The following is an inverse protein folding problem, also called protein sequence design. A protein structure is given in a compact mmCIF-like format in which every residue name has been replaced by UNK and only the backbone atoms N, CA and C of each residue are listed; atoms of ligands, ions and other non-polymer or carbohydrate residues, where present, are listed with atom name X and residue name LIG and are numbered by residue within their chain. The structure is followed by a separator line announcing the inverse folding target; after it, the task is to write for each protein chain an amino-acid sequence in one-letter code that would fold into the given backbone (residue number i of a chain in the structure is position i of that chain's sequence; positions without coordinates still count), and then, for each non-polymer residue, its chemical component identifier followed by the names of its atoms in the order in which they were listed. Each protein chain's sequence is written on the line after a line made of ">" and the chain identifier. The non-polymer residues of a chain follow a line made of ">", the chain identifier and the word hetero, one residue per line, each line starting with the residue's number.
data_IF_586845921358
#
_entry.id   IF_586845921358
#
_cell.length_a   1.000
_cell.length_b   1.000
_cell.length_c   1.000
_cell.angle_alpha   90.00
_cell.angle_beta   90.00
_cell.angle_gamma   90.00
#
_symmetry.space_group_name_H-M   'P 1'
#
loop_
_entity.id
_entity.type
_entity.pdbx_description
1 polymer ?
#
# COMPACT_ATOMS: atom_id res chain seq x y z
N UNK A 1 23.53 -26.34 92.35
CA UNK A 1 24.18 -25.70 90.83
C UNK A 1 23.12 -24.63 91.24
N UNK A 2 24.49 -23.60 90.56
CA UNK A 2 24.04 -22.02 91.00
C UNK A 2 23.33 -21.49 89.30
N UNK A 3 22.66 -20.57 89.24
CA UNK A 3 21.73 -20.21 88.16
C UNK A 3 22.71 -19.77 87.33
N UNK A 4 22.19 -19.59 85.63
CA UNK A 4 23.07 -18.58 84.72
C UNK A 4 22.09 -17.42 84.01
N UNK A 5 20.83 -16.75 84.73
CA UNK A 5 20.23 -16.04 83.96
C UNK A 5 21.28 -15.18 83.04
N UNK A 6 21.29 -15.29 82.26
CA UNK A 6 22.18 -13.96 81.43
C UNK A 6 21.08 -12.23 80.93
N UNK A 7 21.11 -11.17 82.22
CA UNK A 7 20.78 -9.96 81.81
C UNK A 7 21.46 -9.35 80.86
N UNK A 8 20.60 -8.68 80.02
CA UNK A 8 20.88 -7.68 79.16
C UNK A 8 21.89 -6.76 79.34
N UNK A 9 22.83 -5.93 78.52
CA UNK A 9 23.63 -5.09 78.63
C UNK A 9 23.72 -4.44 77.15
N UNK A 10 23.29 -2.88 77.30
CA UNK A 10 23.43 -2.03 76.44
C UNK A 10 25.34 -1.65 76.52
N UNK A 11 25.42 -1.37 74.68
CA UNK A 11 26.97 -1.48 74.88
C UNK A 11 27.51 0.36 74.14
N UNK A 12 26.42 1.43 74.84
CA UNK A 12 26.57 2.39 75.13
C UNK A 12 26.30 3.11 76.60
N UNK A 13 26.55 3.54 77.38
CA UNK A 13 26.39 4.22 78.49
C UNK A 13 27.33 5.55 78.42
N UNK A 14 26.48 7.04 77.78
CA UNK A 14 27.39 8.00 78.20
C UNK A 14 26.10 8.74 78.66
N UNK A 15 26.75 9.09 80.09
CA UNK A 15 25.91 9.59 80.98
C UNK A 15 26.80 10.81 80.97
N UNK A 16 25.64 11.88 80.39
CA UNK A 16 25.86 12.86 80.17
C UNK A 16 24.04 14.04 80.91
N UNK A 17 24.03 13.67 81.84
CA UNK A 17 23.19 13.83 82.69
C UNK A 17 22.58 16.17 82.62
N UNK A 18 21.85 16.06 81.65
CA UNK A 18 21.02 17.76 81.78
C UNK A 18 21.99 18.90 82.65
N UNK A 19 22.39 20.06 81.89
CA UNK A 19 21.75 21.19 82.70
C UNK A 19 21.63 22.11 81.67
N UNK A 20 20.85 23.11 81.54
CA UNK A 20 21.02 24.14 80.85
C UNK A 20 20.22 24.54 79.62
N UNK A 21 19.33 25.28 79.51
CA UNK A 21 18.75 26.10 78.00
C UNK A 21 19.40 27.53 77.77
N UNK A 22 20.65 27.81 78.57
CA UNK A 22 21.44 29.48 78.03
C UNK A 22 22.26 29.28 77.79
N UNK A 23 22.87 28.47 76.94
CA UNK A 23 23.98 28.33 75.89
C UNK A 23 23.68 28.98 74.44
N UNK A 24 22.39 29.20 74.09
CA UNK A 24 21.99 29.68 72.79
C UNK A 24 22.08 31.17 72.82
N UNK A 25 23.00 31.90 72.72
CA UNK A 25 23.74 33.07 72.08
C UNK A 25 25.05 33.03 71.72
N UNK A 26 25.31 33.38 70.27
CA UNK A 26 26.86 33.99 69.39
C UNK A 26 26.89 32.36 68.60
N UNK A 27 27.33 33.08 67.32
CA UNK A 27 27.20 34.26 66.62
C UNK A 27 26.97 33.57 64.70
N UNK A 28 25.80 34.45 64.20
CA UNK A 28 25.41 34.21 63.28
C UNK A 28 26.58 34.66 61.98
N UNK A 29 27.04 33.62 61.62
CA UNK A 29 27.84 33.52 60.34
C UNK A 29 26.95 33.91 58.71
N UNK A 30 26.90 35.22 58.09
CA UNK A 30 26.10 35.82 57.08
C UNK A 30 25.48 34.26 55.74
N UNK A 31 24.41 34.30 55.20
CA UNK A 31 24.14 33.27 54.55
C UNK A 31 25.23 33.40 53.05
N UNK A 32 26.10 32.45 52.65
CA UNK A 32 26.66 32.66 51.49
C UNK A 32 25.62 32.05 50.31
N UNK A 33 25.26 32.97 49.51
CA UNK A 33 24.81 33.26 48.24
C UNK A 33 23.65 32.32 48.12
N UNK A 34 22.46 32.17 48.02
CA UNK A 34 21.19 31.72 47.06
C UNK A 34 22.02 31.12 45.83
N UNK A 35 22.52 31.84 45.51
CA UNK A 35 23.25 31.65 44.13
C UNK A 35 24.06 29.98 43.95
N UNK A 36 24.38 29.49 45.07
CA UNK A 36 25.11 28.49 44.85
C UNK A 36 24.18 27.33 44.91
N UNK A 37 23.33 27.01 45.73
CA UNK A 37 22.11 26.07 45.68
C UNK A 37 21.34 25.62 44.56
N UNK A 38 21.15 27.08 43.75
CA UNK A 38 20.07 26.74 42.70
C UNK A 38 20.81 25.77 41.39
N UNK A 39 21.99 25.99 41.04
CA UNK A 39 23.02 25.78 40.09
C UNK A 39 23.02 24.00 39.59
N UNK A 40 22.81 22.80 40.85
CA UNK A 40 22.42 21.40 40.36
C UNK A 40 20.97 21.47 39.98
N UNK A 41 19.77 22.43 40.14
CA UNK A 41 18.29 22.39 40.34
C UNK A 41 18.48 22.85 38.69
N UNK A 42 19.31 24.00 38.10
CA UNK A 42 18.92 24.16 36.80
C UNK A 42 19.64 23.62 35.97
N UNK A 43 20.60 22.93 35.96
CA UNK A 43 21.42 21.13 35.27
C UNK A 43 20.09 20.48 35.26
N UNK A 44 19.69 20.13 36.47
CA UNK A 44 18.32 19.56 36.52
C UNK A 44 17.46 19.76 35.34
N UNK A 45 17.69 20.92 35.52
CA UNK A 45 16.18 21.42 34.45
C UNK A 45 16.51 21.37 33.03
N UNK A 46 17.61 21.80 32.85
CA UNK A 46 18.20 22.04 31.50
C UNK A 46 18.74 20.41 30.69
N UNK A 47 18.50 19.01 32.00
CA UNK A 47 18.48 17.96 31.14
C UNK A 47 17.53 17.57 31.25
N UNK A 48 16.55 18.15 31.89
CA UNK A 48 15.01 17.23 31.94
C UNK A 48 14.58 17.80 30.70
N UNK A 49 14.35 19.01 29.87
CA UNK A 49 14.30 19.79 29.38
C UNK A 49 14.95 19.38 27.83
N UNK A 50 15.87 18.95 27.87
CA UNK A 50 16.55 18.50 26.61
C UNK A 50 16.06 17.07 26.57
N UNK A 51 16.41 16.10 27.50
CA UNK A 51 15.76 14.90 26.97
C UNK A 51 14.22 14.82 26.86
N UNK A 52 13.57 15.80 27.43
CA UNK A 52 11.79 15.88 26.83
C UNK A 52 11.73 16.54 25.37
N UNK A 53 12.72 17.31 24.98
CA UNK A 53 12.93 17.36 23.49
C UNK A 53 13.01 16.98 22.84
N UNK A 54 14.70 15.84 23.06
CA UNK A 54 14.81 14.56 22.25
C UNK A 54 14.08 14.06 22.15
N UNK A 55 13.32 13.34 23.30
CA UNK A 55 11.95 12.16 23.60
C UNK A 55 10.69 13.16 22.64
N UNK A 56 10.20 14.39 22.55
CA UNK A 56 9.36 14.58 22.00
C UNK A 56 10.06 14.75 20.31
N UNK A 57 10.54 15.37 20.38
CA UNK A 57 11.39 15.16 18.42
C UNK A 57 12.02 13.73 17.82
N UNK A 58 12.25 12.34 18.83
CA UNK A 58 12.05 11.18 18.86
C UNK A 58 10.60 10.42 18.42
N UNK A 59 9.78 10.78 19.06
CA UNK A 59 8.40 10.29 19.30
C UNK A 59 7.70 10.82 17.91
N UNK A 60 7.83 12.57 17.90
CA UNK A 60 7.10 12.98 16.21
C UNK A 60 8.08 12.28 14.97
N UNK A 61 9.08 11.77 15.20
CA UNK A 61 10.01 11.33 14.08
C UNK A 61 9.39 9.38 14.03
N UNK A 62 9.35 9.10 14.95
CA UNK A 62 8.70 7.44 15.42
C UNK A 62 6.61 7.63 15.00
N UNK A 63 6.55 8.62 14.59
CA UNK A 63 5.12 9.11 14.52
C UNK A 63 4.83 9.03 12.70
N UNK A 64 5.90 9.25 12.07
CA UNK A 64 5.96 9.84 11.06
C UNK A 64 7.02 8.56 10.37
N UNK A 65 6.91 7.36 11.10
CA UNK A 65 7.65 6.36 10.01
C UNK A 65 6.64 5.86 8.99
N UNK A 66 7.19 6.37 8.07
CA UNK A 66 7.26 5.47 7.04
C UNK A 66 5.34 5.03 6.27
N UNK A 67 4.64 5.46 5.36
CA UNK A 67 3.75 5.14 4.97
C UNK A 67 4.39 4.02 3.91
N UNK A 68 3.34 2.83 4.06
CA UNK A 68 3.80 1.71 3.39
C UNK A 68 4.62 1.97 1.72
N UNK A 69 3.73 3.03 1.02
CA UNK A 69 4.30 3.08 -0.19
C UNK A 69 5.66 4.48 -0.18
N UNK A 70 6.36 5.02 0.66
CA UNK A 70 7.01 6.19 0.73
C UNK A 70 8.19 6.38 -0.31
N UNK A 71 8.32 4.82 -0.62
CA UNK A 71 9.54 4.70 -1.34
C UNK A 71 9.28 5.43 -3.03
N UNK A 72 8.22 4.49 -3.35
CA UNK A 72 7.20 5.03 -4.64
C UNK A 72 6.35 6.18 -4.57
N UNK A 73 7.38 6.93 -5.21
CA UNK A 73 6.62 8.30 -4.99
C UNK A 73 5.07 8.27 -6.48
N UNK A 74 4.62 7.23 -6.25
CA UNK A 74 3.38 7.26 -6.66
C UNK A 74 2.41 8.17 -6.32
N UNK A 75 1.90 8.80 -7.52
CA UNK A 75 1.06 9.94 -6.62
C UNK A 75 0.75 10.28 -5.40
N UNK A 76 1.31 11.20 -4.76
CA UNK A 76 1.84 10.53 -3.46
C UNK A 76 1.21 10.75 -2.42
N UNK A 77 -0.47 10.90 -2.36
CA UNK A 77 -1.20 10.86 -1.27
C UNK A 77 -2.59 10.01 -1.66
N UNK A 78 -2.61 9.18 -3.09
CA UNK A 78 -3.50 8.54 -3.74
C UNK A 78 -4.75 7.80 -2.86
N UNK A 79 -3.87 6.87 -1.73
CA UNK A 79 -4.89 5.44 -1.22
C UNK A 79 -4.90 6.64 0.57
N UNK A 80 -4.27 7.48 0.60
CA UNK A 80 -3.69 7.82 2.24
C UNK A 80 -3.39 6.89 3.04
N UNK A 81 -2.88 6.98 3.93
CA UNK A 81 -2.63 6.11 5.90
C UNK A 81 -3.65 5.56 5.87
N UNK A 82 -4.76 5.75 5.48
CA UNK A 82 -5.88 4.73 5.68
C UNK A 82 -5.88 3.24 5.63
N UNK A 83 -5.44 2.41 6.52
CA UNK A 83 -5.62 0.66 5.73
C UNK A 83 -6.94 0.32 6.89
N UNK A 84 -7.69 -0.58 6.63
CA UNK A 84 -8.42 -1.24 7.45
C UNK A 84 -8.16 -2.57 7.46
N UNK A 85 -8.69 -3.40 8.42
CA UNK A 85 -8.95 -4.90 8.32
C UNK A 85 -10.05 -5.37 7.70
N UNK A 86 -9.55 -6.36 7.10
CA UNK A 86 -10.71 -7.52 5.68
C UNK A 86 -10.32 -8.58 6.15
N UNK A 87 -11.75 -9.24 6.28
CA UNK A 87 -11.54 -10.93 6.53
C UNK A 87 -12.29 -11.47 5.46
N UNK A 88 -11.18 -12.27 4.28
CA UNK A 88 -12.04 -12.79 3.13
C UNK A 88 -12.46 -13.78 3.05
N UNK A 89 -14.21 -13.38 3.20
CA UNK A 89 -15.00 -14.93 3.13
C UNK A 89 -14.90 -15.87 2.06
N UNK A 90 -14.04 -16.09 1.97
CA UNK A 90 -13.74 -17.57 0.99
C UNK A 90 -13.18 -18.63 1.50
N UNK A 91 -14.49 -19.34 2.34
CA UNK A 91 -14.23 -20.36 3.26
C UNK A 91 -15.52 -21.15 1.91
N UNK A 92 -14.63 -22.36 1.44
CA UNK A 92 -15.72 -23.15 0.69
C UNK A 92 -15.53 -22.91 -0.92
N UNK A 93 -16.62 -23.33 -1.60
CA UNK A 93 -16.42 -23.31 -3.29
C UNK A 93 -16.60 -21.78 -3.55
N UNK A 94 -15.49 -21.32 -4.81
CA UNK A 94 -15.82 -19.99 -5.50
C UNK A 94 -17.17 -19.85 -5.07
N UNK A 95 -17.60 -18.58 -4.51
CA UNK A 95 -18.71 -17.60 -4.79
C UNK A 95 -18.14 -16.21 -4.28
N UNK A 96 -18.99 -15.23 -5.85
CA UNK A 96 -18.25 -14.37 -5.85
C UNK A 96 -19.15 -13.60 -7.36
N UNK A 97 -19.05 -12.20 -7.21
CA UNK A 97 -19.68 -11.45 -8.25
C UNK A 97 -18.44 -11.75 -9.61
N UNK A 98 -17.45 -11.99 -9.75
CA UNK A 98 -16.18 -11.90 -10.07
C UNK A 98 -15.97 -13.56 -10.67
N UNK A 99 -16.35 -14.49 -9.92
CA UNK A 99 -15.86 -15.16 -10.33
C UNK A 99 -17.11 -16.64 -10.63
N UNK A 100 -16.98 -18.15 -11.08
CA UNK A 100 -17.76 -19.02 -11.37
C UNK A 100 -18.00 -18.99 -12.89
N UNK A 101 -19.31 -19.68 -13.00
CA UNK A 101 -19.40 -20.30 -14.47
C UNK A 101 -19.39 -18.76 -15.57
N UNK A 102 -19.18 -18.23 -16.58
CA UNK A 102 -19.53 -16.85 -17.59
C UNK A 102 -20.61 -16.99 -17.61
N UNK A 103 -21.11 -15.58 -17.56
CA UNK A 103 -22.72 -15.39 -17.63
C UNK A 103 -21.98 -13.58 -17.89
N UNK A 104 -23.52 -13.04 -18.41
CA UNK A 104 -23.17 -11.58 -18.91
C UNK A 104 -23.19 -11.01 -17.24
N UNK A 105 -23.73 -10.82 -16.07
CA UNK A 105 -23.35 -10.46 -14.93
C UNK A 105 -21.69 -10.21 -14.31
N UNK A 106 -21.06 -11.83 -14.48
CA UNK A 106 -19.87 -11.69 -14.37
C UNK A 106 -18.93 -10.50 -15.11
N UNK A 107 -19.38 -10.55 -16.03
CA UNK A 107 -18.60 -9.82 -17.28
C UNK A 107 -19.24 -8.19 -17.20
N UNK A 108 -20.14 -7.71 -16.65
CA UNK A 108 -20.78 -6.94 -16.24
C UNK A 108 -20.09 -6.54 -14.97
N UNK A 109 -19.97 -7.42 -13.62
CA UNK A 109 -19.19 -7.34 -12.79
C UNK A 109 -17.53 -6.67 -12.81
N UNK A 110 -17.00 -7.16 -13.61
CA UNK A 110 -15.49 -7.10 -14.21
C UNK A 110 -15.13 -5.82 -15.50
N UNK A 111 -16.16 -5.65 -15.87
CA UNK A 111 -16.49 -4.09 -16.64
C UNK A 111 -16.69 -3.13 -15.92
N UNK A 112 -17.10 -3.27 -14.94
CA UNK A 112 -17.47 -2.21 -13.68
C UNK A 112 -16.12 -1.69 -12.83
N UNK A 113 -15.71 -3.08 -12.53
CA UNK A 113 -14.44 -2.47 -11.72
C UNK A 113 -13.43 -2.42 -12.64
N UNK A 114 -12.96 -2.57 -13.68
CA UNK A 114 -12.00 -1.90 -14.61
C UNK A 114 -12.27 -0.71 -15.62
N UNK A 115 -13.56 -0.27 -15.26
CA UNK A 115 -14.17 0.79 -15.94
C UNK A 115 -13.84 2.18 -15.12
N UNK A 116 -12.83 2.81 -15.47
CA UNK A 116 -13.79 4.62 -14.61
C UNK A 116 -14.56 4.95 -15.65
N UNK A 117 -15.60 5.00 -15.01
CA UNK A 117 -17.06 5.42 -15.72
C UNK A 117 -16.73 6.75 -16.24
N UNK A 118 -15.84 6.93 -16.89
CA UNK A 118 -15.69 8.45 -18.38
C UNK A 118 -16.97 7.84 -19.32
N UNK A 119 -18.28 7.94 -19.15
CA UNK A 119 -19.50 8.00 -20.03
C UNK A 119 -18.97 7.80 -21.39
N UNK A 120 -17.91 7.05 -22.22
CA UNK A 120 -17.87 7.02 -23.81
C UNK A 120 -17.71 5.45 -23.78
N UNK A 121 -18.29 4.47 -24.15
CA UNK A 121 -18.27 3.22 -24.57
C UNK A 121 -18.02 3.49 -26.46
N UNK A 122 -16.53 3.50 -26.93
CA UNK A 122 -16.34 2.88 -28.21
C UNK A 122 -16.69 1.52 -28.74
N UNK A 123 -17.84 0.97 -29.38
CA UNK A 123 -17.94 0.17 -30.01
C UNK A 123 -16.88 0.33 -31.27
N UNK A 124 -16.15 -0.80 -31.04
CA UNK A 124 -14.78 -1.47 -32.10
C UNK A 124 -15.13 -2.78 -32.21
N UNK A 125 -15.39 -2.89 -33.68
CA UNK A 125 -15.61 -4.44 -34.48
C UNK A 125 -17.11 -5.59 -33.75
N UNK A 126 -17.92 -5.38 -33.00
CA UNK A 126 -18.90 -6.46 -32.54
C UNK A 126 -18.25 -7.44 -31.67
N UNK A 127 -17.21 -7.08 -31.25
CA UNK A 127 -16.31 -7.69 -29.77
C UNK A 127 -15.92 -6.15 -28.81
N UNK A 128 -16.88 -6.48 -28.18
CA UNK A 128 -16.20 -5.40 -26.89
C UNK A 128 -15.55 -6.17 -26.15
N UNK A 129 -14.00 -5.02 -27.30
CA UNK A 129 -12.81 -4.66 -26.33
C UNK A 129 -13.25 -3.76 -25.75
N UNK A 130 -13.62 -4.02 -24.20
CA UNK A 130 -13.38 -3.71 -22.90
C UNK A 130 -12.22 -2.93 -22.81
N UNK A 131 -12.04 -1.92 -23.46
CA UNK A 131 -10.89 -1.34 -22.83
C UNK A 131 -10.87 -0.73 -21.43
N UNK A 132 -9.94 -1.11 -21.17
CA UNK A 132 -9.72 -0.81 -19.73
C UNK A 132 -9.32 0.35 -19.19
N UNK A 133 -9.89 1.14 -19.72
CA UNK A 133 -10.13 2.80 -19.37
C UNK A 133 -9.42 3.38 -18.21
N UNK A 134 -8.64 2.51 -17.97
CA UNK A 134 -7.86 2.98 -15.92
C UNK A 134 -6.12 3.51 -17.18
N UNK A 135 -6.41 4.30 -18.21
CA UNK A 135 -5.22 5.08 -18.49
C UNK A 135 -5.40 6.66 -18.14
N UNK A 136 -4.62 6.91 -16.85
CA UNK A 136 -4.47 8.38 -16.18
C UNK A 136 -3.56 9.07 -16.79
N UNK A 137 -3.41 10.52 -16.82
CA UNK A 137 -2.70 11.49 -16.56
C UNK A 137 -1.80 11.51 -15.23
N UNK A 138 0.05 10.97 -15.96
CA UNK A 138 0.85 11.32 -15.25
C UNK A 138 1.71 12.68 -15.30
N UNK A 139 2.16 13.50 -14.26
CA UNK A 139 2.95 14.72 -14.20
C UNK A 139 3.98 14.60 -14.86
N UNK A 140 4.83 15.50 -15.68
CA UNK A 140 5.84 15.63 -16.13
C UNK A 140 7.21 15.58 -14.87
N UNK A 141 6.88 16.63 -13.62
CA UNK A 141 8.08 16.11 -12.68
C UNK A 141 7.84 14.29 -12.29
N UNK A 142 6.68 13.57 -11.98
CA UNK A 142 6.66 12.15 -11.59
C UNK A 142 7.76 11.59 -13.07
N UNK A 143 7.23 11.63 -14.02
CA UNK A 143 8.31 11.21 -15.29
C UNK A 143 9.50 11.25 -14.89
N UNK A 144 9.90 12.90 -15.01
CA UNK A 144 11.33 13.45 -14.44
C UNK A 144 12.05 12.47 -13.46
N UNK A 145 11.52 12.38 -12.08
CA UNK A 145 12.13 11.54 -11.10
C UNK A 145 12.78 10.53 -11.65
N UNK A 146 11.71 9.78 -12.04
CA UNK A 146 11.96 8.13 -12.56
C UNK A 146 12.96 8.40 -14.13
N UNK A 147 13.25 8.94 -14.40
CA UNK A 147 14.19 9.02 -16.11
C UNK A 147 13.38 8.54 -16.98
N UNK A 148 12.26 8.86 -17.17
CA UNK A 148 11.39 8.01 -17.89
C UNK A 148 10.72 9.06 -19.21
N UNK A 149 11.08 9.76 -19.41
CA UNK A 149 10.99 11.01 -20.39
C UNK A 149 10.97 10.19 -21.78
N UNK A 150 12.27 9.54 -22.23
CA UNK A 150 12.44 9.13 -23.43
C UNK A 150 11.36 7.68 -23.28
N UNK A 151 10.78 6.91 -22.73
CA UNK A 151 9.89 5.62 -22.59
C UNK A 151 8.31 5.92 -22.55
N UNK A 152 8.21 7.13 -21.89
CA UNK A 152 6.87 7.54 -21.08
C UNK A 152 5.93 8.46 -22.70
N UNK A 153 4.98 8.10 -22.92
CA UNK A 153 4.12 8.54 -24.16
C UNK A 153 3.47 10.03 -23.77
N UNK A 154 3.88 10.80 -24.10
CA UNK A 154 3.69 12.47 -23.69
C UNK A 154 2.15 12.75 -24.69
N UNK A 155 1.60 12.96 -23.55
CA UNK A 155 0.25 14.33 -24.07
C UNK A 155 0.16 15.30 -24.40
N UNK A 156 -0.66 15.66 -26.10
CA UNK A 156 -0.51 16.56 -26.38
C UNK A 156 -0.52 17.85 -25.53
N UNK A 157 -2.01 17.77 -24.53
CA UNK A 157 -2.19 18.66 -23.63
C UNK A 157 -1.46 18.16 -22.16
N UNK A 158 -0.49 18.03 -22.22
CA UNK A 158 0.68 18.07 -21.18
C UNK A 158 0.69 16.90 -20.22
N UNK A 159 1.64 16.63 -19.29
CA UNK A 159 1.96 14.92 -18.59
C UNK A 159 2.16 14.07 -20.09
N UNK A 160 1.73 12.71 -19.32
CA UNK A 160 2.52 11.33 -19.57
C UNK A 160 1.05 10.45 -19.73
N UNK A 161 1.15 9.83 -20.78
CA UNK A 161 -0.05 8.14 -20.28
C UNK A 161 0.63 7.39 -19.74
N UNK A 162 -0.03 6.87 -18.53
CA UNK A 162 0.03 6.05 -17.58
C UNK A 162 -1.07 5.57 -17.32
N UNK A 163 -0.43 4.49 -16.45
CA UNK A 163 -2.07 3.38 -15.77
C UNK A 163 -1.21 3.27 -13.79
N UNK A 164 -2.38 2.84 -12.87
CA UNK A 164 -1.76 2.18 -11.57
C UNK A 164 -1.47 1.05 -11.52
N UNK A 165 -1.04 0.55 -11.35
CA UNK A 165 -0.19 -1.24 -11.68
C UNK A 165 -0.99 -2.25 -11.31
N UNK A 166 -2.15 -1.72 -9.80
CA UNK A 166 -3.41 -2.87 -9.45
C UNK A 166 -4.62 -2.89 -10.61
N UNK A 167 -4.94 -2.04 -11.79
CA UNK A 167 -5.65 -2.21 -12.62
C UNK A 167 -5.11 -3.27 -13.85
N UNK A 168 -3.96 -2.81 -14.12
CA UNK A 168 -2.83 -3.99 -14.78
C UNK A 168 -3.04 -5.59 -14.16
N UNK A 169 -2.85 -5.64 -13.03
CA UNK A 169 -2.92 -6.93 -11.99
C UNK A 169 -4.81 -7.07 -12.11
N UNK A 170 -5.77 -6.41 -12.10
CA UNK A 170 -6.74 -7.03 -11.96
C UNK A 170 -7.22 -7.21 -14.04
N UNK A 171 -6.52 -6.26 -14.63
CA UNK A 171 -7.03 -6.75 -16.08
C UNK A 171 -6.34 -8.33 -16.43
N UNK A 172 -4.87 -8.89 -15.53
CA UNK A 172 -4.67 -9.96 -15.45
C UNK A 172 -5.20 -10.86 -15.05
N UNK A 173 -6.12 -10.65 -14.08
CA UNK A 173 -6.92 -11.88 -13.61
C UNK A 173 -8.51 -12.00 -14.37
N UNK A 174 -8.99 -10.80 -14.69
CA UNK A 174 -9.93 -10.86 -15.62
C UNK A 174 -9.45 -11.68 -16.86
N UNK A 175 -8.22 -11.62 -17.63
CA UNK A 175 -7.69 -12.07 -18.52
C UNK A 175 -7.63 -13.78 -18.69
N UNK A 176 -7.13 -14.21 -17.31
CA UNK A 176 -6.93 -15.46 -16.91
C UNK A 176 -7.98 -16.07 -16.63
N UNK A 177 -9.10 -15.32 -16.41
CA UNK A 177 -10.52 -16.03 -15.74
C UNK A 177 -10.80 -16.33 -16.94
N UNK A 178 -11.22 -15.37 -18.12
CA UNK A 178 -11.46 -15.29 -19.22
C UNK A 178 -10.83 -16.91 -20.17
N UNK A 179 -9.80 -17.15 -20.10
CA UNK A 179 -8.53 -18.20 -20.71
C UNK A 179 -9.11 -19.55 -19.67
N UNK A 180 -9.86 -19.26 -18.62
CA UNK A 180 -10.79 -21.03 -17.87
C UNK A 180 -11.94 -21.16 -18.70
N UNK A 181 -12.60 -20.50 -19.67
CA UNK A 181 -13.86 -20.79 -20.19
C UNK A 181 -13.66 -20.18 -21.98
N UNK A 182 -12.41 -21.01 -22.30
CA UNK A 182 -12.14 -20.62 -23.97
C UNK A 182 -13.79 -20.95 -24.55
N UNK A 183 -14.11 -21.85 -24.41
CA UNK A 183 -15.44 -22.25 -25.53
C UNK A 183 -16.45 -21.25 -25.36
N UNK A 184 -16.77 -20.42 -24.13
CA UNK A 184 -16.95 -19.06 -24.12
C UNK A 184 -16.96 -17.99 -24.42
N UNK A 185 -15.51 -17.42 -24.23
CA UNK A 185 -14.74 -16.46 -24.86
C UNK A 185 -14.25 -16.22 -25.83
N UNK A 186 -13.71 -17.38 -26.37
CA UNK A 186 -12.87 -17.45 -27.93
C UNK A 186 -13.25 -18.92 -28.53
N UNK A 187 -14.88 -19.15 -28.78
CA UNK A 187 -15.39 -19.52 -29.72
C UNK A 187 -14.75 -20.15 -30.66
N UNK A 188 -14.27 -18.94 -31.55
CA UNK A 188 -13.79 -18.84 -32.84
C UNK A 188 -12.63 -18.77 -33.28
N UNK A 189 -11.27 -18.90 -32.00
CA UNK A 189 -10.16 -18.21 -31.97
C UNK A 189 -9.29 -19.17 -32.96
N UNK A 190 -8.51 -18.93 -33.69
CA UNK A 190 -7.50 -19.47 -34.22
C UNK A 190 -6.88 -20.02 -33.58
N UNK A 191 -5.81 -20.91 -33.91
CA UNK A 191 -4.51 -22.02 -33.34
C UNK A 191 -3.64 -20.36 -33.03
N UNK A 192 -3.72 -20.02 -33.70
CA UNK A 192 -2.29 -18.22 -33.58
C UNK A 192 -3.04 -17.10 -32.61
N UNK A 193 -4.40 -17.26 -32.46
CA UNK A 193 -4.82 -16.61 -31.63
C UNK A 193 -4.49 -17.06 -30.15
N UNK A 194 -4.79 -18.02 -29.95
CA UNK A 194 -4.89 -18.83 -28.82
C UNK A 194 -3.29 -19.11 -28.43
N UNK A 195 -2.31 -19.14 -29.15
CA UNK A 195 -0.73 -18.90 -29.38
C UNK A 195 -1.00 -17.43 -28.61
N UNK A 196 -0.90 -16.39 -29.01
CA UNK A 196 -1.04 -15.19 -28.37
C UNK A 196 -1.47 -15.15 -27.07
N UNK A 197 -3.05 -15.39 -27.15
CA UNK A 197 -3.59 -15.58 -25.45
C UNK A 197 -2.54 -16.37 -24.75
N UNK A 198 -1.40 -17.74 -24.76
CA UNK A 198 -1.58 -18.09 -24.08
C UNK A 198 0.13 -17.28 -23.50
N UNK A 199 0.69 -16.74 -24.62
CA UNK A 199 1.91 -15.82 -24.57
C UNK A 199 1.51 -14.56 -23.32
N UNK A 200 0.02 -14.20 -23.83
CA UNK A 200 -0.25 -13.43 -22.41
C UNK A 200 -0.59 -13.61 -21.16
N UNK A 201 -1.34 -15.07 -21.57
CA UNK A 201 -1.49 -15.80 -20.11
C UNK A 201 0.20 -15.96 -18.88
N UNK A 202 1.10 -16.28 -19.94
CA UNK A 202 2.48 -16.32 -18.96
C UNK A 202 2.70 -15.12 -18.63
N UNK A 203 2.33 -13.73 -19.28
CA UNK A 203 2.94 -12.76 -18.95
C UNK A 203 2.14 -12.17 -17.90
N UNK A 204 0.58 -12.37 -17.76
CA UNK A 204 -0.27 -12.29 -16.71
C UNK A 204 0.10 -12.90 -15.38
N UNK A 205 0.57 -13.94 -15.56
CA UNK A 205 1.25 -14.73 -14.33
C UNK A 205 2.46 -14.50 -13.53
N UNK A 206 2.95 -14.05 -14.36
CA UNK A 206 4.24 -12.86 -13.67
C UNK A 206 4.16 -12.12 -13.37
N UNK A 207 3.13 -11.09 -14.17
CA UNK A 207 2.78 -9.80 -13.19
C UNK A 207 1.97 -9.86 -12.06
N UNK A 208 1.61 -10.86 -12.05
CA UNK A 208 0.72 -11.39 -10.68
C UNK A 208 1.53 -11.69 -9.32
N UNK A 209 2.45 -12.89 -9.90
CA UNK A 209 3.47 -13.12 -9.42
C UNK A 209 4.61 -11.80 -8.86
N UNK A 210 4.79 -11.18 -9.35
CA UNK A 210 5.58 -9.88 -9.20
C UNK A 210 4.75 -9.12 -8.05
N UNK A 211 3.94 -8.54 -8.47
CA UNK A 211 2.78 -8.10 -7.86
C UNK A 211 2.37 -8.68 -6.26
N UNK A 212 2.45 -9.38 -5.96
CA UNK A 212 2.65 -10.11 -4.66
C UNK A 212 3.38 -10.20 -4.08
N UNK A 213 4.59 -10.51 -4.72
CA UNK A 213 6.05 -10.58 -3.68
C UNK A 213 6.30 -9.05 -3.91
N UNK A 214 6.15 -8.31 -4.39
CA UNK A 214 6.63 -6.73 -4.07
C UNK A 214 5.37 -6.49 -3.12
N UNK A 215 4.29 -6.80 -2.93
CA UNK A 215 3.42 -6.10 -1.58
C UNK A 215 3.61 -7.02 -0.47
N UNK A 216 3.70 -8.29 -0.53
CA UNK A 216 4.16 -9.16 0.72
C UNK A 216 3.38 -9.09 1.42
N UNK A 217 1.96 -9.37 1.19
CA UNK A 217 1.28 -9.68 2.41
C UNK A 217 1.87 -10.59 3.65
N UNK A 218 2.05 -9.83 4.69
CA UNK A 218 2.40 -10.59 5.69
C UNK A 218 1.44 -11.33 6.69
N UNK A 219 0.67 -11.05 6.42
CA UNK A 219 -0.78 -11.71 7.08
C UNK A 219 -0.94 -13.13 7.09
N UNK A 220 -0.96 -13.58 8.54
CA UNK A 220 -0.81 -15.25 8.65
C UNK A 220 -2.14 -16.20 8.68
N UNK A 221 -2.25 -16.70 7.34
CA UNK A 221 -3.15 -17.59 7.10
C UNK A 221 -2.94 -19.13 8.27
N UNK A 222 -3.86 -19.60 8.99
CA UNK A 222 -3.31 -20.71 9.63
C UNK A 222 -4.27 -22.13 9.20
N UNK A 223 -4.03 -23.13 9.63
CA UNK A 223 -4.64 -24.54 9.46
C UNK A 223 -5.75 -24.72 10.07
N UNK A 224 -6.79 -25.68 10.09
CA UNK A 224 -8.49 -25.83 10.82
C UNK A 224 -8.38 -27.56 10.29
N UNK A 225 -9.30 -28.17 11.01
CA UNK A 225 -9.61 -29.42 11.09
C UNK A 225 -11.08 -29.12 10.30
N UNK A 226 -11.09 -30.56 9.26
CA UNK A 226 -12.74 -30.58 9.21
C UNK A 226 -13.21 -32.28 9.57
N UNK A 227 -14.48 -32.41 9.74
CA UNK A 227 -15.00 -33.72 9.63
C UNK A 227 -14.99 -34.57 8.67
N UNK A 228 -14.01 -33.69 7.40
CA UNK A 228 -14.53 -34.59 5.60
C UNK A 228 -13.34 -35.51 5.30
N UNK A 229 -11.60 -34.85 6.22
CA UNK A 229 -10.78 -35.26 6.02
C UNK A 229 -9.64 -34.97 7.57
N UNK A 230 -8.99 -36.42 7.23
CA UNK A 230 -7.55 -36.41 8.55
C UNK A 230 -6.51 -35.34 7.98
N UNK A 231 -6.39 -34.60 6.89
CA UNK A 231 -5.66 -33.58 6.76
C UNK A 231 -5.83 -32.03 6.94
N UNK A 232 -5.37 -31.62 7.97
CA UNK A 232 -6.06 -30.22 7.80
C UNK A 232 -6.12 -29.01 5.94
N UNK A 233 -6.91 -28.45 6.67
CA UNK A 233 -7.31 -27.54 5.15
C UNK A 233 -6.98 -25.94 5.74
N UNK A 234 -6.65 -25.19 4.47
CA UNK A 234 -6.22 -24.06 4.83
C UNK A 234 -7.38 -23.18 5.11
N UNK A 235 -7.29 -22.25 6.37
CA UNK A 235 -8.30 -21.58 7.04
C UNK A 235 -8.02 -20.04 5.99
N UNK A 236 -8.97 -19.57 5.13
CA UNK A 236 -8.63 -18.21 4.37
C UNK A 236 -9.15 -17.13 5.23
N UNK A 237 -10.09 -17.41 6.30
CA UNK A 237 -10.74 -16.00 6.46
C UNK A 237 -9.64 -15.46 7.96
N UNK A 238 -8.59 -15.54 7.88
CA UNK A 238 -7.81 -14.66 8.10
C UNK A 238 -8.08 -13.04 8.08
N UNK A 239 -7.42 -12.19 9.01
CA UNK A 239 -7.71 -10.92 8.76
C UNK A 239 -6.41 -10.02 8.20
N UNK A 240 -6.77 -9.22 6.86
CA UNK A 240 -5.57 -8.69 5.91
C UNK A 240 -5.83 -7.19 6.26
N UNK A 241 -4.40 -6.73 6.55
CA UNK A 241 -4.20 -5.36 6.50
C UNK A 241 -4.40 -4.83 4.89
N UNK A 242 -5.58 -4.02 4.37
CA UNK A 242 -6.10 -3.57 3.15
C UNK A 242 -5.57 -2.15 3.43
N UNK A 243 -5.60 -1.25 1.62
CA UNK A 243 -5.67 0.07 1.45
C UNK A 243 -7.15 0.26 1.52
N UNK A 244 -7.66 1.81 1.45
CA UNK A 244 -8.79 1.82 0.69
C UNK A 244 -8.97 2.02 -0.38
N UNK A 245 -9.18 0.53 -1.10
CA UNK A 245 -9.34 0.53 -2.43
C UNK A 245 -10.65 1.92 -3.38
N UNK A 246 -11.39 2.15 -2.72
CA UNK A 246 -12.47 3.47 -3.37
C UNK A 246 -11.36 4.28 -3.59
N UNK A 247 -10.50 4.86 -2.70
CA UNK A 247 -9.35 5.95 -2.94
C UNK A 247 -8.99 5.67 -3.89
N UNK A 248 -8.44 4.32 -4.24
CA UNK A 248 -7.59 4.10 -5.39
C UNK A 248 -8.27 4.36 -7.01
N UNK A 249 -9.50 3.97 -6.69
CA UNK A 249 -10.37 4.39 -8.18
C UNK A 249 -10.81 5.74 -8.07
N UNK A 250 -11.04 6.63 -7.12
CA UNK A 250 -11.59 7.93 -7.38
C UNK A 250 -10.31 8.58 -7.18
N UNK A 251 -8.98 8.05 -7.27
CA UNK A 251 -8.12 8.97 -8.01
C UNK A 251 -7.42 8.92 -9.32
N UNK A 252 -7.56 6.98 -9.56
CA UNK A 252 -7.80 7.01 -11.10
C UNK A 252 -9.15 7.62 -11.75
N UNK A 253 -10.18 7.99 -11.20
CA UNK A 253 -10.76 8.62 -12.00
C UNK A 253 -11.22 9.85 -12.45
N UNK A 254 -10.10 10.45 -11.29
CA UNK A 254 -10.42 12.23 -11.30
C UNK A 254 -8.69 12.43 -12.52
N UNK A 255 -8.02 11.46 -13.00
CA UNK A 255 -7.26 11.55 -13.30
C UNK A 255 -6.96 11.02 -14.85
N UNK A 256 -8.17 10.31 -15.65
CA UNK A 256 -8.69 9.50 -16.22
C UNK A 256 -8.34 10.73 -17.52
N UNK A 257 -7.95 9.54 -18.77
CA UNK A 257 -7.55 10.33 -19.91
C UNK A 257 -8.38 9.27 -21.17
N UNK A 258 -8.84 10.30 -21.70
CA UNK A 258 -9.68 9.59 -22.86
C UNK A 258 -8.88 9.36 -24.14
N UNK A 259 -7.80 8.48 -24.29
CA UNK A 259 -6.73 8.58 -25.24
C UNK A 259 -7.51 8.14 -26.93
N UNK A 260 -8.82 7.76 -26.45
CA UNK A 260 -9.42 7.23 -27.66
C UNK A 260 -10.19 8.45 -28.65
N UNK A 261 -10.04 9.82 -28.00
CA UNK A 261 -10.48 10.68 -28.96
C UNK A 261 -9.39 10.64 -29.86
N UNK A 262 -10.18 10.86 -31.22
CA UNK A 262 -9.98 10.99 -32.65
C UNK A 262 -8.98 12.04 -32.53
N UNK A 263 -7.56 11.34 -33.33
CA UNK A 263 -6.22 11.46 -33.76
C UNK A 263 -5.50 12.37 -31.65
N UNK A 264 -6.22 12.00 -30.82
CA UNK A 264 -5.16 12.33 -30.03
C UNK A 264 -4.09 12.09 -29.37
N UNK A 265 -3.61 10.75 -29.35
CA UNK A 265 -2.59 10.24 -29.39
C UNK A 265 -1.60 9.60 -31.01
N UNK A 266 -0.54 10.23 -31.17
CA UNK A 266 -0.07 10.55 -32.16
C UNK A 266 1.22 9.70 -32.33
N UNK A 267 1.43 8.33 -32.95
CA UNK A 267 2.84 8.00 -33.26
C UNK A 267 3.65 8.30 -34.07
N UNK A 268 5.18 8.90 -33.63
CA UNK A 268 6.16 9.19 -34.39
C UNK A 268 6.39 8.57 -35.78
N UNK A 269 5.92 7.83 -35.60
CA UNK A 269 6.97 6.99 -37.00
C UNK A 269 5.24 6.43 -37.61
N UNK A 270 3.55 6.37 -37.20
CA UNK A 270 2.56 5.47 -37.58
C UNK A 270 1.28 6.73 -37.56
N UNK A 271 1.83 7.89 -37.40
CA UNK A 271 0.33 8.77 -37.47
C UNK A 271 -0.53 8.14 -36.24
N UNK A 272 -1.46 9.19 -36.44
CA UNK A 272 -2.92 8.87 -34.81
C UNK A 272 -2.62 7.40 -34.71
N UNK A 273 -3.28 7.04 -33.36
CA UNK A 273 -3.19 5.44 -32.70
C UNK A 273 -4.77 5.35 -33.23
N UNK A 274 -5.45 6.12 -33.14
CA UNK A 274 -7.07 6.03 -33.06
C UNK A 274 -7.91 7.08 -34.06
N UNK A 275 -7.34 6.86 -35.66
CA UNK A 275 -7.92 7.60 -36.68
C UNK A 275 -9.72 7.01 -36.57
N UNK A 276 -10.03 8.44 -36.67
CA UNK A 276 -12.05 8.13 -36.48
C UNK A 276 -12.43 7.52 -34.85
N UNK A 277 -11.62 7.46 -34.20
CA UNK A 277 -12.04 6.49 -32.93
C UNK A 277 -11.38 5.60 -32.98
N UNK A 278 -11.13 4.65 -33.80
CA UNK A 278 -11.04 3.25 -34.00
C UNK A 278 -9.07 2.94 -34.18
N UNK A 279 -8.64 2.31 -33.34
CA UNK A 279 -7.40 1.65 -33.25
C UNK A 279 -6.56 1.32 -34.64
N UNK A 280 -5.82 1.92 -34.98
CA UNK A 280 -5.26 1.35 -36.18
C UNK A 280 -4.59 0.24 -35.54
N UNK A 281 -5.13 -1.08 -36.71
CA UNK A 281 -3.96 -2.63 -36.50
C UNK A 281 -2.86 -2.14 -36.79
N UNK A 282 -1.87 -2.49 -36.73
CA UNK A 282 -1.02 -3.72 -37.17
C UNK A 282 0.02 -4.59 -36.52
N UNK A 283 -0.09 -5.72 -37.09
CA UNK A 283 1.32 -6.27 -37.20
C UNK A 283 0.85 -7.40 -38.39
N UNK A 284 0.80 -7.12 -39.47
CA UNK A 284 1.60 -8.41 -40.51
C UNK A 284 0.69 -8.58 -42.31
N UNK A 285 -0.12 -7.54 -42.36
CA UNK A 285 -0.80 -7.18 -43.29
C UNK A 285 -0.88 -6.30 -44.55
N UNK A 286 0.54 -5.67 -43.86
CA UNK A 286 1.42 -4.86 -45.02
C UNK A 286 2.98 -5.52 -45.50
N UNK A 287 2.88 -6.89 -46.01
CA UNK A 287 3.80 -6.99 -46.63
C UNK A 287 2.73 -7.60 -48.01
N UNK A 288 1.73 -7.85 -48.25
CA UNK A 288 0.83 -7.59 -49.63
C UNK A 288 0.35 -6.22 -50.42
N UNK A 289 1.30 -5.61 -50.33
CA UNK A 289 1.11 -4.15 -51.19
C UNK A 289 2.24 -3.86 -52.10
N UNK A 290 3.27 -4.84 -51.90
CA UNK A 290 4.59 -4.84 -53.21
C UNK A 290 4.61 -6.22 -53.94
N UNK A 291 3.61 -6.35 -54.37
CA UNK A 291 4.03 -7.12 -55.56
C UNK A 291 2.81 -7.29 -56.62
#
# INVERSE_FOLDING_TARGET
>A
MPSGEKAYTPLYSDNRSSSSLDDLQHDAEPPTSLTRRAGPWILHLVLILAYSTIFALSTVRLRTTASVFDLVDSPANTVGDETHLEIFPIQGPPHGIYTGEPRPEVDEAWRDLLQCKTLFAIKVHDEVLTTTDNNIRVSDAWVHRWGREHEAVKLPDGGYLGMLSVFHELHCIKRLYQSLSPDYYFPNATKRELAVNREHNQHCLEVLRMGATCRGDPSIITHMWTDINALPIVNQTAPHQCVDFKKVMEYSQQKSVDVYQENYIVHPKFGASFPHGHSIKPFKEQEDMHE
#
